data_IF_410043848758
#
_entry.id   IF_410043848758
#
_cell.length_a   1.000
_cell.length_b   1.000
_cell.length_c   1.000
_cell.angle_alpha   90.00
_cell.angle_beta   90.00
_cell.angle_gamma   90.00
#
_symmetry.space_group_name_H-M   'P 1'
#
loop_
_entity.id
_entity.type
_entity.pdbx_description
1 polymer ?
#
# COMPACT_ATOMS: atom_id res chain seq x y z
N UNK A 1 -15.02 -16.24 12.39
CA UNK A 1 -15.98 -16.50 11.31
C UNK A 1 -15.00 -17.19 10.22
N UNK A 2 -15.33 -17.95 9.94
CA UNK A 2 -14.17 -18.46 9.02
C UNK A 2 -13.91 -17.79 7.53
N UNK A 3 -12.27 -18.27 7.00
CA UNK A 3 -12.54 -17.53 5.87
C UNK A 3 -12.23 -19.04 4.69
N UNK A 4 -13.24 -18.59 4.26
CA UNK A 4 -13.29 -19.36 2.51
C UNK A 4 -12.37 -19.28 1.88
N UNK A 5 -11.95 -20.58 0.88
CA UNK A 5 -10.84 -19.93 -0.37
C UNK A 5 -11.01 -18.96 -0.93
N UNK A 6 -9.88 -17.99 -1.16
CA UNK A 6 -10.14 -16.70 -2.15
C UNK A 6 -9.90 -15.83 -1.06
N UNK A 7 -9.66 -15.70 0.00
CA UNK A 7 -9.58 -14.83 1.43
C UNK A 7 -8.74 -13.74 1.12
N UNK A 8 -9.27 -12.04 0.49
CA UNK A 8 -8.57 -11.35 0.30
C UNK A 8 -8.69 -10.37 1.50
N UNK A 9 -8.36 -9.29 1.48
CA UNK A 9 -8.48 -8.41 2.62
C UNK A 9 -8.49 -6.63 1.71
N UNK A 10 -9.54 -6.30 2.29
CA UNK A 10 -10.07 -4.93 1.38
C UNK A 10 -9.33 -3.84 1.70
N UNK A 11 -8.63 -2.72 1.05
CA UNK A 11 -8.36 -1.98 1.78
C UNK A 11 -9.08 -0.46 0.94
N UNK A 12 -10.09 -0.05 1.78
CA UNK A 12 -11.52 0.91 1.17
C UNK A 12 -11.18 2.14 1.77
N UNK A 13 -11.05 3.08 0.81
CA UNK A 13 -11.98 4.50 0.77
C UNK A 13 -13.16 4.99 0.78
N UNK A 14 -13.77 5.65 1.92
CA UNK A 14 -15.03 5.95 1.56
C UNK A 14 -14.94 7.58 2.06
N UNK A 15 -15.59 8.53 1.44
CA UNK A 15 -15.89 9.67 1.53
C UNK A 15 -17.16 10.01 2.41
N UNK A 16 -16.71 10.70 3.46
CA UNK A 16 -17.45 10.57 4.79
C UNK A 16 -18.97 11.40 5.02
N UNK A 17 -18.61 12.60 3.91
CA UNK A 17 -19.65 13.72 3.15
C UNK A 17 -20.94 12.87 2.16
N UNK A 18 -20.40 11.83 1.30
CA UNK A 18 -21.22 11.28 0.26
C UNK A 18 -21.31 9.78 0.75
N UNK A 19 -20.48 9.14 1.66
CA UNK A 19 -20.55 7.48 1.81
C UNK A 19 -20.32 6.91 0.30
N UNK A 20 -19.47 7.56 -0.49
CA UNK A 20 -19.52 6.90 -1.49
C UNK A 20 -17.81 6.36 -1.56
N UNK A 21 -17.65 4.77 -1.71
CA UNK A 21 -16.45 4.31 -2.13
C UNK A 21 -15.54 5.54 -3.49
N UNK A 22 -14.88 5.59 -2.76
CA UNK A 22 -13.74 6.47 -3.37
C UNK A 22 -12.67 5.17 -4.46
N UNK A 23 -11.92 4.57 -3.92
CA UNK A 23 -11.12 3.49 -3.91
C UNK A 23 -10.84 2.67 -3.22
N UNK A 24 -10.53 1.32 -3.94
CA UNK A 24 -10.40 -0.08 -3.10
C UNK A 24 -9.72 -0.31 -3.61
N UNK A 25 -8.78 -1.16 -2.50
CA UNK A 25 -7.55 -2.42 -3.48
C UNK A 25 -7.42 -3.32 -2.44
N UNK A 26 -7.64 -4.98 -3.27
CA UNK A 26 -7.20 -6.17 -2.38
C UNK A 26 -6.12 -6.86 -2.54
N UNK A 27 -5.89 -7.14 -1.80
CA UNK A 27 -4.46 -7.75 -1.36
C UNK A 27 -4.70 -9.47 -0.73
N UNK A 28 -3.75 -10.08 -0.79
CA UNK A 28 -4.37 -11.80 0.37
C UNK A 28 -4.48 -11.58 1.50
N UNK A 29 -3.83 -9.94 2.47
CA UNK A 29 -4.09 -9.74 3.57
C UNK A 29 -3.63 -8.47 3.62
N UNK A 30 -4.52 -8.13 5.12
CA UNK A 30 -4.11 -6.50 5.45
C UNK A 30 -2.80 -6.32 4.94
N UNK A 31 -2.08 -5.32 4.70
CA UNK A 31 -1.08 -4.64 4.67
C UNK A 31 -0.80 -3.27 4.49
N UNK A 32 0.27 -2.68 4.68
CA UNK A 32 0.92 -1.19 4.52
C UNK A 32 0.33 -0.92 2.70
N UNK A 33 0.88 -2.10 1.90
CA UNK A 33 0.94 -1.66 0.10
C UNK A 33 -0.46 -1.25 -0.09
N UNK A 34 -1.26 -2.19 0.48
CA UNK A 34 -3.03 -2.16 -0.11
C UNK A 34 -3.40 -0.92 -0.05
N UNK A 35 -3.54 -0.28 1.27
CA UNK A 35 -3.79 1.89 1.92
C UNK A 35 -3.13 2.55 0.98
N UNK A 36 -1.59 2.04 0.63
CA UNK A 36 -1.06 3.28 -0.30
C UNK A 36 -1.18 3.35 -1.49
N UNK A 37 -1.73 1.82 -1.96
CA UNK A 37 -2.22 1.29 -3.51
C UNK A 37 -3.50 2.53 -3.75
N UNK A 38 -4.62 2.38 -2.35
CA UNK A 38 -5.90 2.66 -2.73
C UNK A 38 -5.58 4.40 -2.53
N UNK A 39 -4.79 4.64 -1.61
CA UNK A 39 -4.73 5.88 -1.20
C UNK A 39 -4.12 6.95 -2.45
N UNK A 40 -2.81 6.45 -2.88
CA UNK A 40 -2.92 6.44 -4.52
C UNK A 40 -3.61 6.46 -5.24
N UNK A 41 -4.66 5.78 -5.69
CA UNK A 41 -5.68 6.23 -6.58
C UNK A 41 -6.56 7.39 -6.03
N UNK A 42 -6.89 7.46 -4.98
CA UNK A 42 -7.80 8.63 -4.41
C UNK A 42 -6.99 9.83 -4.47
N UNK A 43 -5.91 10.12 -4.33
CA UNK A 43 -4.87 10.84 -4.82
C UNK A 43 -4.85 11.61 -6.06
N UNK A 44 -4.85 10.43 -6.84
CA UNK A 44 -4.69 10.77 -8.34
C UNK A 44 -6.53 10.82 -9.05
N UNK A 45 -7.15 10.55 -8.85
CA UNK A 45 -8.49 10.72 -9.26
C UNK A 45 -9.54 12.06 -8.76
N UNK A 46 -9.20 11.89 -7.34
CA UNK A 46 -10.26 12.79 -6.72
C UNK A 46 -9.23 14.06 -6.03
N UNK A 47 -7.76 13.67 -5.79
CA UNK A 47 -6.57 15.01 -4.91
C UNK A 47 -6.54 14.05 -3.69
N UNK A 48 -5.80 14.86 -2.89
CA UNK A 48 -5.41 15.03 -1.43
C UNK A 48 -6.24 15.35 -0.64
N UNK A 49 -6.85 14.25 0.10
CA UNK A 49 -7.89 14.74 1.52
C UNK A 49 -6.91 15.41 2.35
N UNK A 50 -7.89 16.32 3.56
CA UNK A 50 -7.31 16.90 4.50
C UNK A 50 -7.25 16.20 5.41
N UNK A 51 -7.79 15.11 5.77
CA UNK A 51 -7.48 13.89 7.14
C UNK A 51 -8.14 12.87 6.27
N UNK A 52 -7.92 11.45 7.22
CA UNK A 52 -8.21 10.36 6.64
C UNK A 52 -8.47 9.70 8.28
N UNK A 53 -9.92 9.20 8.38
CA UNK A 53 -9.77 8.95 9.77
C UNK A 53 -10.09 7.24 9.40
N UNK A 54 -8.86 6.82 10.31
CA UNK A 54 -8.41 5.35 10.23
C UNK A 54 -8.79 4.34 11.54
N UNK A 55 -9.54 2.93 11.74
CA UNK A 55 -9.31 2.32 12.85
C UNK A 55 -7.93 2.31 13.50
N UNK A 56 -7.77 1.91 14.83
CA UNK A 56 -6.92 1.55 15.56
C UNK A 56 -5.75 0.44 15.10
N UNK A 57 -5.38 0.30 14.28
CA UNK A 57 -4.84 -0.94 13.52
C UNK A 57 -3.40 -0.54 14.22
N UNK A 58 -2.91 -1.54 13.48
CA UNK A 58 -0.86 -1.65 13.69
C UNK A 58 -0.33 -0.80 12.40
N UNK A 59 -1.22 -0.83 11.43
CA UNK A 59 -0.58 -0.28 10.58
C UNK A 59 -0.85 1.38 10.83
N UNK A 60 -1.79 1.93 11.24
CA UNK A 60 -1.58 3.17 11.50
C UNK A 60 -0.95 4.12 12.92
N UNK A 61 -0.68 2.73 13.91
CA UNK A 61 0.14 3.33 14.53
C UNK A 61 1.46 2.41 14.98
N UNK A 62 2.57 2.90 15.82
CA UNK A 62 3.62 1.87 16.12
C UNK A 62 3.58 1.36 17.29
N UNK A 63 3.76 0.12 17.46
CA UNK A 63 4.34 -0.69 19.04
C UNK A 63 5.22 -0.06 19.65
N UNK A 64 6.21 0.70 18.84
CA UNK A 64 7.57 1.67 19.46
C UNK A 64 7.71 2.85 19.77
N UNK A 65 6.21 3.70 19.17
CA UNK A 65 6.42 4.95 19.35
C UNK A 65 7.04 5.32 17.89
N UNK A 66 6.76 6.42 17.29
CA UNK A 66 7.00 6.88 16.25
C UNK A 66 5.84 6.74 14.74
N UNK A 67 5.97 7.74 13.86
CA UNK A 67 5.27 6.51 12.81
C UNK A 67 5.08 5.49 12.00
N UNK A 68 3.67 5.50 11.60
CA UNK A 68 4.26 4.00 10.91
C UNK A 68 4.56 4.32 9.60
N UNK A 69 4.93 3.29 8.74
CA UNK A 69 5.18 3.58 7.02
C UNK A 69 3.96 4.61 6.29
N UNK A 70 2.65 4.02 6.59
CA UNK A 70 1.80 4.65 5.77
C UNK A 70 1.46 6.17 6.86
N UNK A 71 1.63 6.27 7.97
CA UNK A 71 1.86 7.57 8.49
C UNK A 71 2.84 8.21 8.05
N UNK A 72 3.87 8.42 7.45
CA UNK A 72 5.00 9.12 6.50
C UNK A 72 4.41 9.75 5.23
N UNK A 73 3.81 8.42 4.80
CA UNK A 73 3.41 8.36 3.57
C UNK A 73 2.37 9.85 3.64
N UNK A 74 1.37 9.49 4.99
CA UNK A 74 0.24 10.51 4.80
C UNK A 74 1.11 12.30 5.14
N UNK A 75 1.61 11.96 5.58
CA UNK A 75 2.93 12.93 6.06
C UNK A 75 2.97 13.73 4.92
N UNK A 76 4.33 13.02 4.14
CA UNK A 76 4.33 13.23 2.95
C UNK A 76 3.34 14.09 2.37
N UNK A 77 2.18 13.58 1.72
CA UNK A 77 0.88 13.78 1.13
C UNK A 77 0.49 15.01 1.94
N UNK A 78 0.54 15.52 3.12
CA UNK A 78 -0.02 16.86 3.91
C UNK A 78 -1.29 15.85 4.31
N UNK A 79 -1.93 14.78 4.65
CA UNK A 79 -2.84 14.50 5.54
C UNK A 79 -2.99 13.78 6.58
N UNK A 80 -3.78 14.60 7.27
CA UNK A 80 -3.89 14.15 8.86
C UNK A 80 -4.02 12.80 9.02
N UNK A 81 -3.40 11.82 9.88
CA UNK A 81 -4.25 10.57 9.84
C UNK A 81 -4.93 10.77 11.54
N UNK A 82 -5.76 10.96 11.34
CA UNK A 82 -7.36 10.99 12.85
C UNK A 82 -7.56 9.21 13.03
N UNK A 83 -7.29 8.91 14.02
CA UNK A 83 -7.32 7.69 14.89
C UNK A 83 -8.94 7.92 16.01
N UNK A 84 -9.83 7.23 14.91
CA UNK A 84 -10.68 6.91 15.30
C UNK A 84 -10.81 6.27 16.92
N UNK A 85 -11.43 7.62 17.75
CA UNK A 85 -12.04 7.73 19.18
C UNK A 85 -13.60 7.67 19.78
N UNK A 86 -14.02 8.00 18.63
CA UNK A 86 -15.56 7.86 18.67
C UNK A 86 -16.49 7.32 18.04
N UNK A 87 -17.51 7.14 18.46
CA UNK A 87 -18.68 6.59 17.55
C UNK A 87 -19.29 7.60 16.80
N UNK A 88 -19.15 8.76 16.97
CA UNK A 88 -19.89 9.81 15.99
C UNK A 88 -19.43 10.35 14.89
N UNK A 89 -18.53 9.59 14.42
CA UNK A 89 -17.75 10.03 13.18
C UNK A 89 -18.24 8.49 12.07
N UNK A 90 -18.77 7.76 13.21
CA UNK A 90 -18.77 6.10 12.12
C UNK A 90 -19.82 5.94 11.43
N UNK A 91 -21.22 6.53 11.75
CA UNK A 91 -22.10 5.81 11.17
C UNK A 91 -22.59 5.34 10.12
N UNK A 92 -21.88 6.80 9.14
CA UNK A 92 -22.22 6.65 7.96
C UNK A 92 -20.93 6.11 6.99
N UNK A 93 -19.64 6.50 7.28
CA UNK A 93 -18.85 5.58 6.63
C UNK A 93 -18.83 4.16 6.94
N UNK A 94 -19.20 3.68 8.03
CA UNK A 94 -19.35 2.22 8.59
C UNK A 94 -20.41 1.55 8.21
N UNK A 95 -21.27 2.21 7.81
CA UNK A 95 -22.84 1.68 6.96
C UNK A 95 -22.02 1.39 5.77
N UNK A 96 -21.61 2.67 4.87
CA UNK A 96 -20.98 2.06 3.58
C UNK A 96 -20.30 0.84 3.19
N UNK A 97 -19.15 0.72 4.78
CA UNK A 97 -18.04 -0.25 4.11
C UNK A 97 -18.72 -1.47 4.91
N UNK A 98 -20.03 -1.31 5.60
CA UNK A 98 -20.78 -2.71 5.43
C UNK A 98 -21.26 -3.31 4.56
N UNK A 99 -21.68 -2.02 3.70
CA UNK A 99 -22.96 -2.26 2.38
C UNK A 99 -21.68 -3.25 1.48
N UNK A 100 -21.13 -2.38 1.13
CA UNK A 100 -19.64 -3.06 0.11
C UNK A 100 -19.16 -4.00 0.41
N UNK A 101 -18.47 -4.28 1.58
CA UNK A 101 -18.30 -5.47 2.49
C UNK A 101 -19.51 -7.07 2.73
N UNK A 102 -20.47 -6.61 2.83
CA UNK A 102 -21.64 -7.34 2.37
C UNK A 102 -21.82 -8.21 1.03
N UNK A 103 -22.05 -7.25 0.42
CA UNK A 103 -22.35 -7.13 -1.24
C UNK A 103 -21.33 -7.39 -1.95
N UNK A 104 -20.42 -7.56 -1.93
CA UNK A 104 -18.96 -7.49 -2.40
C UNK A 104 -18.41 -8.88 -3.12
N UNK A 105 -19.00 -10.29 -2.31
CA UNK A 105 -18.33 -11.26 -2.65
C UNK A 105 -19.78 -11.76 -3.30
N UNK A 106 -21.16 -11.81 -3.07
CA UNK A 106 -22.04 -12.23 -4.16
C UNK A 106 -22.25 -11.46 -5.28
N UNK A 107 -21.43 -9.84 -5.65
CA UNK A 107 -21.49 -9.49 -6.60
C UNK A 107 -20.51 -9.60 -7.60
N UNK A 108 -19.07 -10.12 -6.59
CA UNK A 108 -17.90 -10.44 -7.84
C UNK A 108 -18.28 -12.15 -8.50
N UNK A 109 -18.94 -12.79 -7.94
CA UNK A 109 -19.38 -14.19 -8.55
C UNK A 109 -20.14 -13.70 -9.42
N UNK A 110 -21.51 -12.59 -9.37
CA UNK A 110 -22.37 -12.12 -10.11
C UNK A 110 -21.73 -11.45 -11.60
N UNK A 111 -20.78 -11.28 -11.46
CA UNK A 111 -19.97 -10.44 -12.33
C UNK A 111 -18.80 -11.30 -12.99
N UNK A 112 -18.39 -12.09 -12.72
CA UNK A 112 -17.32 -13.48 -12.92
C UNK A 112 -15.99 -13.05 -12.58
N UNK A 113 -15.76 -11.94 -12.08
CA UNK A 113 -14.69 -11.27 -11.76
C UNK A 113 -13.73 -12.62 -11.01
N UNK A 114 -12.44 -12.67 -11.59
CA UNK A 114 -11.05 -13.63 -11.54
C UNK A 114 -10.21 -12.90 -11.05
N UNK A 115 -9.35 -13.26 -9.88
CA UNK A 115 -8.29 -12.90 -9.47
C UNK A 115 -8.16 -11.11 -9.43
N UNK A 116 -6.87 -11.11 -8.62
CA UNK A 116 -6.56 -9.58 -7.75
C UNK A 116 -6.49 -8.41 -8.77
N UNK A 117 -5.62 -8.67 -9.86
CA UNK A 117 -5.66 -7.81 -10.47
C UNK A 117 -7.06 -7.63 -11.64
N UNK A 118 -8.08 -8.53 -11.75
CA UNK A 118 -8.97 -8.01 -12.24
C UNK A 118 -9.72 -7.41 -11.35
N UNK A 119 -10.38 -7.96 -9.67
CA UNK A 119 -10.47 -7.23 -8.89
C UNK A 119 -10.77 -5.76 -8.48
N UNK A 120 -9.21 -5.62 -8.48
CA UNK A 120 -8.87 -4.01 -8.53
C UNK A 120 -9.32 -3.18 -9.38
N UNK A 121 -8.78 -3.77 -10.93
CA UNK A 121 -9.52 -3.18 -11.71
C UNK A 121 -11.61 -2.85 -12.22
N UNK A 122 -11.88 -4.18 -12.11
CA UNK A 122 -13.52 -3.57 -11.75
C UNK A 122 -13.83 -3.19 -10.74
N UNK A 123 -12.93 -3.14 -9.70
CA UNK A 123 -13.42 -2.48 -8.53
C UNK A 123 -13.92 -0.63 -8.74
N UNK A 124 -12.41 -0.41 -9.04
CA UNK A 124 -12.34 1.06 -9.66
C UNK A 124 -13.30 1.65 -10.43
N UNK A 125 -12.93 0.47 -11.65
CA UNK A 125 -13.30 1.49 -12.77
C UNK A 125 -15.15 1.31 -13.31
N UNK A 126 -15.59 0.31 -12.34
CA UNK A 126 -16.98 0.23 -12.63
C UNK A 126 -17.93 -0.23 -10.86
N UNK A 127 -17.02 -1.06 -10.03
CA UNK A 127 -17.97 -1.25 -8.79
C UNK A 127 -18.00 0.22 -7.52
N UNK A 128 -17.42 0.82 -7.59
CA UNK A 128 -17.02 1.79 -6.76
C UNK A 128 -18.34 2.88 -6.74
N UNK A 129 -17.95 2.84 -8.20
CA UNK A 129 -19.22 4.04 -8.97
C UNK A 129 -21.09 3.77 -9.16
N UNK A 130 -20.76 2.19 -9.26
CA UNK A 130 -22.11 1.57 -9.17
C UNK A 130 -22.39 1.44 -7.77
N UNK A 131 -21.55 1.25 -7.02
CA UNK A 131 -22.49 1.47 -5.34
C UNK A 131 -22.45 2.82 -4.81
N UNK A 132 -21.85 4.40 -5.32
CA UNK A 132 -22.25 5.64 -5.33
C UNK A 132 -23.63 5.39 -5.79
N UNK A 133 -24.24 5.23 -6.77
CA UNK A 133 -24.90 5.72 -7.33
C UNK A 133 -26.17 4.72 -6.88
N UNK A 134 -26.21 3.60 -5.55
CA UNK A 134 -27.04 3.02 -5.14
C UNK A 134 -27.39 3.72 -3.58
N UNK A 135 -26.00 3.68 -3.15
CA UNK A 135 -25.98 4.29 -1.68
C UNK A 135 -25.30 5.55 -1.24
N UNK A 136 -24.85 5.73 -1.95
CA UNK A 136 -24.32 7.51 -1.88
C UNK A 136 -25.09 8.54 -1.69
N UNK A 137 -25.19 9.57 -0.90
CA UNK A 137 -26.14 10.46 -0.23
C UNK A 137 -25.46 11.99 -0.52
N UNK A 138 -26.18 12.74 -0.91
CA UNK A 138 -26.12 14.27 -0.89
C UNK A 138 -24.93 14.47 -0.08
N UNK A 139 -24.11 15.37 -0.16
CA UNK A 139 -22.91 15.99 0.93
C UNK A 139 -24.15 17.00 1.76
N UNK A 140 -23.77 16.80 2.82
CA UNK A 140 -24.41 18.12 3.48
C UNK A 140 -23.56 19.44 3.44
N UNK A 141 -22.47 19.48 3.41
CA UNK A 141 -22.18 20.89 2.75
C UNK A 141 -21.25 20.06 1.15
N UNK A 142 -21.06 21.30 0.04
CA UNK A 142 -20.68 20.99 -0.91
C UNK A 142 -19.61 21.45 -1.57
N UNK A 143 -18.87 22.05 -0.31
CA UNK A 143 -17.27 22.52 -0.50
C UNK A 143 -16.57 21.04 -0.47
N UNK A 144 -15.98 21.17 -1.71
CA UNK A 144 -14.66 20.05 -1.72
C UNK A 144 -13.66 20.18 -0.80
N UNK A 145 -13.38 19.53 0.01
CA UNK A 145 -12.21 19.34 1.05
C UNK A 145 -11.02 18.89 0.35
N UNK A 146 -11.06 18.14 -0.76
CA UNK A 146 -9.56 17.52 -1.77
C UNK A 146 -8.51 18.84 -2.22
N UNK A 147 -7.20 18.66 -1.80
CA UNK A 147 -6.53 19.80 -2.52
C UNK A 147 -6.06 19.15 -3.86
N UNK A 148 -5.29 19.79 -4.94
CA UNK A 148 -4.73 19.15 -5.73
C UNK A 148 -3.49 18.42 -4.81
N UNK A 149 -3.14 17.01 -5.93
CA UNK A 149 -2.11 16.18 -5.70
C UNK A 149 -0.67 16.21 -6.07
N UNK A 150 0.43 16.40 -5.46
CA UNK A 150 1.90 16.77 -6.03
C UNK A 150 2.17 15.95 -6.99
N UNK A 151 2.71 16.87 -7.91
CA UNK A 151 3.42 16.24 -9.59
C UNK A 151 3.87 14.59 -9.36
N UNK A 152 4.70 14.19 -8.28
CA UNK A 152 5.38 12.87 -8.27
C UNK A 152 4.43 12.68 -6.90
N UNK A 153 3.69 11.39 -6.72
CA UNK A 153 2.98 10.54 -5.89
C UNK A 153 3.59 9.16 -5.33
N UNK A 154 5.05 9.02 -6.63
CA UNK A 154 6.35 7.98 -6.26
C UNK A 154 7.13 8.32 -4.89
N UNK A 155 7.04 9.82 -4.74
CA UNK A 155 8.09 10.23 -3.49
C UNK A 155 7.05 9.96 -2.04
N UNK A 156 5.98 10.69 -2.88
CA UNK A 156 4.83 9.79 -1.44
C UNK A 156 4.65 8.57 -1.27
N UNK A 157 4.49 7.59 -1.72
CA UNK A 157 4.07 6.11 -1.66
C UNK A 157 4.88 5.34 -1.54
N UNK A 158 6.06 5.42 -1.11
CA UNK A 158 7.13 4.58 -0.63
C UNK A 158 7.08 4.22 0.47
N UNK A 159 8.25 2.85 0.72
CA UNK A 159 8.83 2.11 1.60
C UNK A 159 9.96 2.33 1.81
N UNK A 160 10.17 2.93 3.72
CA UNK A 160 11.70 3.19 3.52
C UNK A 160 12.42 2.58 4.27
N UNK A 161 13.22 1.84 4.52
CA UNK A 161 14.05 1.05 5.58
C UNK A 161 15.68 1.54 5.27
N UNK A 162 15.93 1.79 6.30
CA UNK A 162 17.54 2.23 7.06
C UNK A 162 18.21 0.80 6.79
N UNK A 163 19.13 0.92 6.09
CA UNK A 163 20.01 -0.06 5.35
C UNK A 163 21.71 0.33 5.91
N UNK A 164 22.74 -0.71 6.92
CA UNK A 164 23.74 -0.57 6.63
C UNK A 164 24.64 -0.55 5.37
N UNK A 165 25.51 0.18 4.27
CA UNK A 165 26.38 -0.01 3.48
C UNK A 165 27.72 -0.49 4.28
N UNK A 166 28.44 -1.27 3.28
CA UNK A 166 29.99 -1.83 3.57
C UNK A 166 30.48 -2.06 2.22
N UNK A 167 31.03 -1.61 1.45
CA UNK A 167 31.97 -2.26 0.39
C UNK A 167 31.98 -1.42 -0.63
N UNK A 168 30.74 -0.85 -0.79
CA UNK A 168 29.48 -0.91 -2.17
C UNK A 168 28.38 -1.12 -2.16
N UNK A 169 28.07 -2.26 -1.06
CA UNK A 169 26.93 -3.74 -0.73
C UNK A 169 26.14 -2.70 0.51
N UNK A 170 24.73 -3.19 0.65
CA UNK A 170 23.72 -3.69 1.30
C UNK A 170 23.32 -4.91 1.41
N UNK A 171 22.92 -5.21 2.40
CA UNK A 171 22.06 -6.75 2.93
C UNK A 171 20.48 -6.43 2.89
N UNK A 172 19.86 -7.42 2.02
CA UNK A 172 18.66 -6.84 2.12
C UNK A 172 17.59 -8.20 1.92
N UNK A 173 16.71 -8.77 2.24
CA UNK A 173 15.66 -9.93 2.03
C UNK A 173 16.86 -10.75 1.67
N UNK A 174 17.53 -11.60 2.64
CA UNK A 174 18.62 -12.42 2.37
C UNK A 174 19.63 -12.43 1.91
N UNK A 175 19.54 -11.24 0.67
CA UNK A 175 20.48 -11.14 -0.55
C UNK A 175 21.34 -10.07 -0.50
N UNK A 176 22.54 -10.09 -0.82
CA UNK A 176 23.63 -8.64 -1.18
C UNK A 176 23.15 -7.90 -2.14
N UNK A 177 23.35 -6.88 -2.37
CA UNK A 177 22.63 -5.71 -3.48
C UNK A 177 24.01 -5.05 -3.74
N UNK A 178 24.17 -4.54 -4.65
CA UNK A 178 25.64 -3.29 -4.55
C UNK A 178 24.63 -2.37 -5.03
N UNK A 179 25.71 -1.22 -4.57
CA UNK A 179 24.76 0.13 -4.74
C UNK A 179 25.70 0.94 -5.93
N UNK A 180 24.81 1.02 -7.29
CA UNK A 180 25.06 1.31 -8.45
C UNK A 180 24.85 2.65 -8.66
N UNK A 181 25.75 3.49 -9.22
CA UNK A 181 25.19 4.99 -9.74
C UNK A 181 24.84 5.15 -10.99
N UNK A 182 24.37 6.28 -11.07
CA UNK A 182 23.51 6.17 -12.97
C UNK A 182 24.68 6.27 -13.82
N UNK A 183 26.08 5.94 -13.68
CA UNK A 183 27.04 5.45 -15.07
C UNK A 183 26.97 4.43 -14.99
N UNK A 184 26.69 3.52 -13.82
CA UNK A 184 26.93 1.70 -13.78
C UNK A 184 28.57 1.80 -12.97
N UNK A 185 28.68 2.88 -12.12
CA UNK A 185 29.98 2.60 -11.43
C UNK A 185 29.08 2.18 -9.67
N UNK A 186 30.18 1.04 -9.04
CA UNK A 186 29.73 0.39 -8.14
C UNK A 186 30.16 1.94 -6.33
N UNK A 187 29.06 2.51 -5.86
CA UNK A 187 29.10 3.49 -5.08
C UNK A 187 29.47 2.88 -3.58
N UNK A 188 30.23 3.20 -3.22
CA UNK A 188 30.90 2.55 -1.42
C UNK A 188 30.54 3.81 -0.71
N UNK A 189 29.63 4.21 0.09
CA UNK A 189 28.72 5.03 1.68
C UNK A 189 30.15 5.06 2.03
N UNK A 190 31.10 3.56 2.25
CA UNK A 190 32.03 3.30 3.70
C UNK A 190 31.07 2.76 4.63
N UNK A 191 31.83 1.71 5.71
CA UNK A 191 32.11 0.80 6.03
C UNK A 191 30.64 1.44 7.66
N UNK A 192 29.30 0.61 7.18
CA UNK A 192 28.59 1.05 8.24
C UNK A 192 27.82 2.38 8.16
N UNK A 193 28.00 3.21 7.25
CA UNK A 193 27.15 4.08 6.85
C UNK A 193 25.66 3.82 6.26
N UNK A 194 24.75 5.12 7.02
CA UNK A 194 22.95 4.28 6.69
C UNK A 194 22.84 5.31 5.28
N UNK A 195 22.34 4.39 4.91
CA UNK A 195 21.59 4.42 3.36
C UNK A 195 20.07 3.69 3.59
N UNK A 196 19.38 5.04 2.80
CA UNK A 196 17.82 4.63 3.19
C UNK A 196 17.41 3.65 1.30
N UNK A 197 16.98 2.11 1.95
CA UNK A 197 16.22 1.39 1.01
C UNK A 197 15.04 2.11 0.63
N UNK A 198 14.09 2.25 -0.51
CA UNK A 198 13.01 2.38 -0.98
C UNK A 198 12.28 1.55 -1.41
N UNK A 199 11.21 1.07 -1.69
CA UNK A 199 10.12 0.17 -2.55
C UNK A 199 8.71 0.69 -2.55
N UNK A 200 8.75 1.04 -4.30
CA UNK A 200 8.10 1.65 -4.47
C UNK A 200 6.54 1.04 -4.19
N UNK A 201 5.40 1.56 -3.46
CA UNK A 201 4.34 0.79 -2.74
C UNK A 201 3.25 0.66 -4.28
N UNK A 202 3.29 1.47 -5.23
CA UNK A 202 2.60 1.14 -6.51
C UNK A 202 3.34 0.36 -7.43
N UNK A 203 4.33 1.51 -8.04
CA UNK A 203 5.27 0.81 -9.18
C UNK A 203 6.50 -0.25 -8.57
N UNK A 204 6.43 -0.79 -7.88
CA UNK A 204 7.17 -1.87 -7.02
C UNK A 204 8.89 -1.39 -7.37
N UNK A 205 9.03 -0.07 -7.84
CA UNK A 205 10.66 0.35 -7.98
C UNK A 205 11.43 -0.01 -6.21
N UNK A 206 12.64 -0.49 -7.29
CA UNK A 206 12.95 -1.07 -5.64
C UNK A 206 14.66 0.16 -5.48
N UNK A 207 14.72 0.74 -4.87
CA UNK A 207 16.40 1.38 -4.82
C UNK A 207 16.52 1.79 -3.59
N UNK A 208 17.78 2.45 -3.58
CA UNK A 208 18.76 3.25 -2.61
C UNK A 208 18.60 4.51 -2.87
N UNK A 209 18.60 5.53 -1.77
CA UNK A 209 19.26 6.79 -1.92
C UNK A 209 19.79 6.98 -0.78
N UNK A 210 21.31 7.71 -1.31
CA UNK A 210 22.68 8.00 -0.41
C UNK A 210 23.12 9.73 -0.47
N UNK A 211 22.59 10.31 0.52
CA UNK A 211 23.16 11.82 0.88
C UNK A 211 21.99 12.19 -0.84
N UNK A 212 21.03 12.50 -1.02
CA UNK A 212 19.91 12.73 -1.92
C UNK A 212 20.16 12.31 -3.54
N UNK A 213 21.33 10.72 -3.12
CA UNK A 213 21.65 10.64 -4.66
C UNK A 213 20.87 8.88 -5.11
N UNK A 214 20.21 9.11 -5.89
CA UNK A 214 18.98 7.67 -6.06
C UNK A 214 20.24 6.84 -6.90
N UNK A 215 20.15 5.85 -5.99
CA UNK A 215 21.55 4.57 -6.43
C UNK A 215 20.41 3.54 -6.66
N UNK A 216 21.12 2.47 -7.93
CA UNK A 216 20.27 1.15 -8.44
C UNK A 216 20.58 0.46 -7.76
N UNK A 217 20.14 -0.75 -7.11
CA UNK A 217 20.12 -2.02 -6.60
C UNK A 217 20.29 -3.11 -7.36
N UNK A 218 21.77 -3.58 -7.30
CA UNK A 218 22.11 -4.93 -8.35
C UNK A 218 22.15 -5.92 -7.29
N UNK A 219 21.73 -7.02 -7.59
CA UNK A 219 21.61 -8.43 -6.78
C UNK A 219 23.20 -8.82 -7.18
N UNK A 220 24.21 -8.83 -6.20
CA UNK A 220 25.33 -9.66 -6.36
C UNK A 220 25.35 -10.72 -5.34
N UNK A 221 24.41 -11.44 -4.46
CA UNK A 221 24.95 -12.60 -4.11
C UNK A 221 23.58 -13.42 -2.79
N UNK A 222 23.56 -14.38 -2.82
CA UNK A 222 22.84 -14.85 -1.79
C UNK A 222 23.40 -14.85 -0.20
N UNK A 223 23.25 -14.31 0.30
CA UNK A 223 23.40 -14.86 2.14
C UNK A 223 23.18 -16.13 2.12
N UNK A 224 23.31 -17.38 2.75
CA UNK A 224 23.22 -18.55 2.96
C UNK A 224 22.61 -18.26 4.57
N UNK A 225 21.04 -18.25 5.10
CA UNK A 225 20.42 -18.43 5.89
C UNK A 225 19.32 -17.76 5.30
N UNK A 226 18.02 -19.10 5.62
CA UNK A 226 16.47 -19.14 5.43
C UNK A 226 15.80 -18.36 6.74
N UNK A 227 15.89 -16.95 6.55
CA UNK A 227 14.92 -16.05 7.47
C UNK A 227 13.55 -16.28 6.91
N UNK A 228 12.74 -16.08 7.73
CA UNK A 228 11.09 -16.01 7.48
C UNK A 228 10.98 -15.49 6.05
N UNK A 229 10.73 -15.72 5.01
CA UNK A 229 10.05 -15.41 4.30
C UNK A 229 8.88 -14.61 4.05
N UNK A 230 8.77 -13.18 4.02
CA UNK A 230 7.95 -12.51 4.04
C UNK A 230 7.33 -12.68 2.78
N UNK A 231 6.18 -13.25 2.58
CA UNK A 231 5.63 -13.94 1.22
C UNK A 231 4.89 -11.92 0.89
N UNK A 232 5.42 -11.08 0.11
CA UNK A 232 4.87 -10.09 -0.03
C UNK A 232 4.47 -9.56 -0.88
N UNK A 233 4.51 -10.17 -2.20
CA UNK A 233 3.88 -10.27 -3.61
C UNK A 233 3.39 -11.04 -4.05
N UNK A 234 2.62 -10.57 -5.29
CA UNK A 234 2.35 -11.85 -6.18
C UNK A 234 2.90 -12.94 -6.68
N UNK A 235 4.19 -12.54 -7.37
CA UNK A 235 5.50 -12.66 -8.42
C UNK A 235 6.02 -14.01 -7.47
N UNK A 236 6.18 -13.71 -6.00
CA UNK A 236 6.97 -14.55 -4.91
C UNK A 236 6.05 -15.03 -4.46
N UNK A 237 4.97 -15.15 -4.45
CA UNK A 237 3.46 -15.97 -3.87
C UNK A 237 3.42 -17.08 -4.70
N UNK A 238 3.52 -16.63 -6.05
CA UNK A 238 3.60 -17.51 -7.40
C UNK A 238 4.80 -18.78 -7.48
N UNK A 239 6.22 -17.93 -7.59
CA UNK A 239 6.86 -18.81 -7.14
C UNK A 239 7.62 -19.45 -6.34
N UNK A 240 7.00 -19.40 -4.90
CA UNK A 240 6.84 -19.74 -4.13
C UNK A 240 5.97 -21.27 -3.75
N UNK A 241 4.97 -21.21 -4.96
CA UNK A 241 3.95 -22.62 -4.62
C UNK A 241 3.94 -23.30 -6.07
N UNK A 242 5.17 -22.57 -7.03
CA UNK A 242 5.75 -23.45 -8.07
C UNK A 242 6.73 -24.23 -7.97
N UNK A 243 7.75 -23.88 -6.28
CA UNK A 243 8.52 -24.23 -6.08
C UNK A 243 8.33 -25.46 -5.13
N UNK A 244 7.20 -25.60 -4.16
CA UNK A 244 6.52 -26.61 -3.29
C UNK A 244 5.76 -27.89 -4.28
N UNK A 245 5.59 -27.47 -5.62
CA UNK A 245 4.73 -28.38 -6.55
C UNK A 245 6.23 -29.25 -7.36
N UNK A 246 6.80 -28.99 -7.55
CA UNK A 246 8.52 -29.46 -8.16
C UNK A 246 9.03 -30.65 -7.00
N UNK A 247 8.79 -30.69 -5.79
CA UNK A 247 9.03 -31.33 -4.46
C UNK A 247 8.13 -32.59 -4.25
N UNK A 248 6.97 -32.49 -4.69
CA UNK A 248 5.84 -33.46 -4.64
C UNK A 248 6.37 -34.77 -5.32
#
# INVERSE_FOLDING_TARGET
>A
MGRGPGAWSMHLAVDDATSEPLAGWFMPSECVRGYARMMARVAAAHGVPEAVYADRSTIFRSRKGGPTQFGLMMEGLGTRVLLASTPQAKGRVERAHQTVQLRLPTDIRRFGVAGYDELNEWFNGFYAPYIAGKFGYAPREPADRFSPPPADLSRVFRIREERRASGGVIAYGGSTWALVGALGEVRDPGPGEPVDVFTDAVTEDFYAEWRGTRLELVRVGERGRTGPVWIDDQKRMQAFLDDMGRRA
#
